data_IF_814421913243
#
_entry.id   IF_814421913243
#
_cell.length_a   1.000
_cell.length_b   1.000
_cell.length_c   1.000
_cell.angle_alpha   90.00
_cell.angle_beta   90.00
_cell.angle_gamma   90.00
#
_symmetry.space_group_name_H-M   'P 1'
#
loop_
_entity.id
_entity.type
_entity.pdbx_description
1 polymer ?
#
# COMPACT_ATOMS: atom_id res chain seq x y z
N UNK A 1 -31.50 32.07 9.16
CA UNK A 1 -31.56 30.44 8.65
C UNK A 1 -30.52 30.08 8.96
N UNK A 2 -30.44 28.41 10.11
CA UNK A 2 -29.24 28.12 10.51
C UNK A 2 -29.07 27.55 9.72
N UNK A 3 -27.86 27.21 9.09
CA UNK A 3 -26.74 25.70 8.11
C UNK A 3 -27.23 24.76 9.69
N UNK A 4 -27.94 23.93 9.38
CA UNK A 4 -27.65 22.59 10.04
C UNK A 4 -26.99 21.62 8.87
N UNK A 5 -25.44 21.80 8.53
CA UNK A 5 -25.36 21.07 7.26
C UNK A 5 -25.12 19.88 8.78
N UNK A 6 -25.68 18.82 8.12
CA UNK A 6 -25.42 17.38 9.07
C UNK A 6 -24.44 16.71 8.70
N UNK A 7 -22.89 17.07 8.54
CA UNK A 7 -21.80 16.78 8.23
C UNK A 7 -21.40 15.40 8.99
N UNK A 8 -21.90 14.09 8.60
CA UNK A 8 -21.49 13.06 8.16
C UNK A 8 -19.61 13.19 8.59
N UNK A 9 -19.08 12.88 9.62
CA UNK A 9 -17.81 13.13 9.96
C UNK A 9 -16.74 11.79 9.03
N UNK A 10 -16.10 12.50 8.07
CA UNK A 10 -15.57 11.42 7.23
C UNK A 10 -14.90 10.06 8.19
N UNK A 11 -14.89 9.08 7.47
CA UNK A 11 -14.41 8.12 7.95
C UNK A 11 -12.64 8.45 7.76
N UNK A 12 -12.07 8.15 8.99
CA UNK A 12 -10.18 8.52 8.82
C UNK A 12 -9.48 6.86 8.73
N UNK A 13 -8.48 7.32 7.66
CA UNK A 13 -7.65 6.51 7.75
C UNK A 13 -6.40 6.92 7.90
N UNK A 14 -5.29 6.04 7.97
CA UNK A 14 -3.71 6.33 8.33
C UNK A 14 -3.00 5.49 7.13
N UNK A 15 -1.92 6.61 6.46
CA UNK A 15 -1.00 5.63 6.03
C UNK A 15 0.59 5.93 6.95
N UNK A 16 0.79 5.00 6.30
CA UNK A 16 2.02 4.88 7.49
C UNK A 16 3.55 4.15 6.11
N UNK A 17 4.38 5.29 5.96
CA UNK A 17 5.16 5.28 4.82
C UNK A 17 6.31 6.50 4.18
N UNK A 18 6.97 6.24 3.76
CA UNK A 18 7.83 7.39 3.01
C UNK A 18 7.10 8.36 2.80
N UNK A 19 7.85 9.68 2.50
CA UNK A 19 7.24 10.19 1.56
C UNK A 19 8.07 10.84 0.17
N UNK A 20 7.10 10.53 -0.85
CA UNK A 20 7.61 11.04 -1.98
C UNK A 20 7.76 11.93 -3.00
N UNK A 21 8.72 13.35 -2.67
CA UNK A 21 8.73 14.56 -2.79
C UNK A 21 8.37 14.86 -4.75
N UNK A 22 8.15 13.73 -5.48
CA UNK A 22 7.95 13.87 -6.64
C UNK A 22 5.76 14.16 -7.20
N UNK A 23 5.43 13.26 -5.53
CA UNK A 23 4.21 13.00 -5.23
C UNK A 23 3.62 11.91 -6.15
N UNK A 24 4.33 10.96 -6.61
CA UNK A 24 3.55 9.98 -7.49
C UNK A 24 3.40 8.56 -6.37
N UNK A 25 3.94 8.56 -5.47
CA UNK A 25 4.08 7.44 -4.72
C UNK A 25 3.98 7.86 -3.21
N UNK A 26 4.29 6.83 -1.96
CA UNK A 26 4.36 7.13 -0.43
C UNK A 26 2.68 7.57 -0.27
N UNK A 27 2.95 8.40 0.62
CA UNK A 27 1.67 9.16 1.80
C UNK A 27 1.46 9.73 0.41
N UNK A 28 1.79 10.60 -0.48
CA UNK A 28 1.20 11.52 -1.72
C UNK A 28 0.57 10.90 -2.41
N UNK A 29 0.71 9.70 -2.94
CA UNK A 29 -0.60 8.90 -3.43
C UNK A 29 -1.58 8.55 -2.37
N UNK A 30 -0.97 8.05 -1.45
CA UNK A 30 -1.96 7.20 -0.61
C UNK A 30 -3.02 8.63 0.37
N UNK A 31 -2.51 9.80 0.27
CA UNK A 31 -3.52 10.70 0.64
C UNK A 31 -4.55 11.33 -0.39
N UNK A 32 -3.87 11.13 -1.30
CA UNK A 32 -4.78 11.78 -3.23
C UNK A 32 -5.82 10.38 -3.30
N UNK A 33 -5.28 9.16 -3.15
CA UNK A 33 -6.28 7.99 -2.90
C UNK A 33 -7.56 7.93 -1.94
N UNK A 34 -7.01 8.45 -0.64
CA UNK A 34 -7.74 8.39 0.44
C UNK A 34 -9.09 10.03 -0.08
N UNK A 35 -8.33 10.65 -0.21
CA UNK A 35 -9.36 12.18 -0.67
C UNK A 35 -10.16 11.79 -2.33
N UNK A 36 -9.86 11.52 -3.09
CA UNK A 36 -10.77 11.06 -3.89
C UNK A 36 -11.75 9.72 -3.71
N UNK A 37 -11.34 8.99 -3.00
CA UNK A 37 -12.27 7.80 -2.31
C UNK A 37 -13.20 8.35 -0.84
N UNK A 38 -13.53 9.69 -0.67
CA UNK A 38 -13.87 10.02 0.76
C UNK A 38 -13.62 9.86 1.97
N UNK A 39 -12.73 9.97 1.85
CA UNK A 39 -12.60 9.05 3.15
C UNK A 39 -11.13 10.37 3.57
N UNK A 40 -11.26 10.76 5.03
CA UNK A 40 -10.12 11.82 5.59
C UNK A 40 -8.63 11.45 5.59
N UNK A 41 -8.08 11.09 5.62
CA UNK A 41 -6.77 10.47 4.94
C UNK A 41 -5.90 11.37 6.11
N UNK A 42 -4.93 10.45 6.87
CA UNK A 42 -3.50 11.14 8.26
C UNK A 42 -2.61 10.15 7.75
N UNK A 43 -1.40 11.01 8.48
CA UNK A 43 0.16 10.53 8.06
C UNK A 43 0.93 9.97 8.83
N UNK A 44 2.00 8.99 8.84
CA UNK A 44 2.90 9.04 9.98
C UNK A 44 4.02 8.90 8.58
N UNK A 45 5.47 9.53 9.20
CA UNK A 45 6.15 9.43 7.81
C UNK A 45 7.66 8.52 8.40
N UNK A 46 7.89 7.77 7.82
CA UNK A 46 9.11 6.53 7.84
C UNK A 46 10.04 7.68 7.41
N UNK A 47 10.35 8.03 6.03
CA UNK A 47 11.54 8.46 5.60
C UNK A 47 11.19 9.79 4.61
N UNK A 48 11.62 10.57 4.28
CA UNK A 48 11.68 11.23 3.34
C UNK A 48 12.79 11.19 2.27
N UNK A 49 12.41 11.26 0.84
CA UNK A 49 12.81 11.03 -0.15
C UNK A 49 13.43 12.53 -0.94
N UNK A 50 14.37 12.63 -1.36
CA UNK A 50 14.28 13.24 -2.83
C UNK A 50 14.30 12.80 -3.70
N UNK A 51 12.74 12.93 -4.61
CA UNK A 51 12.29 12.07 -5.62
C UNK A 51 11.62 12.58 -6.26
N UNK A 52 11.09 11.99 -7.95
CA UNK A 52 11.09 12.63 -8.67
C UNK A 52 11.09 11.81 -10.25
N UNK A 53 10.64 11.85 -10.93
CA UNK A 53 10.25 11.01 -12.36
C UNK A 53 11.27 10.47 -12.56
N UNK A 54 12.71 10.93 -12.60
CA UNK A 54 13.83 10.53 -12.72
C UNK A 54 14.57 9.42 -12.01
N UNK A 55 14.13 9.44 -10.42
CA UNK A 55 14.51 8.37 -9.40
C UNK A 55 14.64 8.54 -7.85
N UNK A 56 15.59 8.26 -7.14
CA UNK A 56 15.66 8.90 -6.28
C UNK A 56 16.76 9.02 -5.79
N UNK A 57 17.05 10.34 -5.50
CA UNK A 57 18.34 10.44 -5.18
C UNK A 57 19.06 11.04 -3.74
N UNK A 58 18.11 10.80 -2.93
CA UNK A 58 18.59 11.22 -1.65
C UNK A 58 17.37 10.43 -0.99
N UNK A 59 17.53 9.44 0.66
CA UNK A 59 16.66 9.40 1.99
C UNK A 59 17.10 9.79 2.78
N UNK A 60 15.98 10.57 3.53
CA UNK A 60 16.61 10.76 5.05
C UNK A 60 15.56 9.89 5.61
N UNK A 61 15.53 8.82 6.59
CA UNK A 61 14.92 8.28 7.83
C UNK A 61 14.83 9.21 8.41
N UNK A 62 13.48 9.17 9.03
CA UNK A 62 12.66 9.75 9.95
C UNK A 62 13.21 8.88 11.36
N UNK A 63 13.70 9.55 12.22
CA UNK A 63 13.68 9.06 13.88
C UNK A 63 13.08 8.08 13.91
N UNK A 64 12.63 7.09 14.88
CA UNK A 64 11.61 6.34 15.49
C UNK A 64 11.33 6.59 16.78
N UNK A 65 12.04 7.58 17.73
CA UNK A 65 11.22 8.41 18.48
C UNK A 65 10.05 10.13 17.50
N UNK A 66 10.58 10.13 16.65
CA UNK A 66 9.42 10.86 15.48
C UNK A 66 8.12 10.62 15.42
N UNK A 67 8.52 9.27 14.76
CA UNK A 67 7.44 8.57 14.15
C UNK A 67 6.90 8.09 15.17
N UNK A 68 6.79 8.00 16.18
CA UNK A 68 6.09 7.41 17.59
C UNK A 68 5.04 8.52 17.93
N UNK A 69 6.21 9.45 18.01
CA UNK A 69 4.90 10.84 18.63
C UNK A 69 3.66 10.94 17.61
N UNK A 70 4.10 11.21 15.91
CA UNK A 70 3.46 11.39 14.91
C UNK A 70 2.37 10.20 15.04
N UNK A 71 2.78 8.80 15.42
CA UNK A 71 1.45 7.93 15.25
C UNK A 71 0.55 8.19 16.67
N UNK A 72 0.97 8.34 17.84
CA UNK A 72 0.38 8.97 19.04
C UNK A 72 -0.38 10.46 18.95
N UNK A 73 0.15 11.13 18.17
CA UNK A 73 -0.75 12.32 17.84
C UNK A 73 -1.81 11.56 17.06
N UNK A 74 -1.90 10.91 16.36
CA UNK A 74 -2.84 10.48 15.36
C UNK A 74 -3.85 9.71 15.61
N UNK A 75 -3.45 8.88 16.61
CA UNK A 75 -4.65 7.57 17.00
C UNK A 75 -4.85 8.64 18.24
N UNK A 76 -4.48 9.51 19.06
CA UNK A 76 -4.64 10.24 20.46
C UNK A 76 -6.48 10.69 20.27
N UNK A 77 -6.43 11.87 18.94
CA UNK A 77 -7.16 12.12 18.48
C UNK A 77 -8.46 12.06 17.23
N UNK A 78 -7.64 10.98 16.31
CA UNK A 78 -8.87 10.55 15.17
C UNK A 78 -9.43 9.15 15.36
N UNK A 79 -9.99 8.49 15.58
CA UNK A 79 -10.88 7.51 14.93
C UNK A 79 -10.59 6.93 13.58
N UNK A 80 -8.99 6.46 13.72
CA UNK A 80 -8.71 5.90 12.54
C UNK A 80 -9.27 4.35 12.29
N UNK A 81 -10.35 4.06 11.57
CA UNK A 81 -10.72 2.87 11.06
C UNK A 81 -10.39 2.14 10.03
N UNK A 82 -8.89 2.29 9.23
CA UNK A 82 -8.24 1.67 8.77
C UNK A 82 -6.70 2.00 8.70
N UNK A 83 -5.51 1.10 8.72
CA UNK A 83 -4.29 1.93 8.46
C UNK A 83 -3.36 1.10 7.37
N UNK A 84 -2.90 2.30 6.50
CA UNK A 84 -1.90 0.93 5.24
C UNK A 84 -0.31 1.50 5.79
N UNK A 85 0.13 0.72 5.33
CA UNK A 85 1.86 0.53 5.67
C UNK A 85 2.59 1.05 4.56
N UNK A 86 3.17 1.57 4.17
CA UNK A 86 3.96 0.89 3.04
C UNK A 86 5.57 1.03 3.02
N UNK A 87 6.62 1.59 2.47
CA UNK A 87 7.79 2.35 2.51
C UNK A 87 8.34 2.49 4.10
N UNK A 88 8.38 1.50 4.47
CA UNK A 88 9.21 1.45 6.24
C UNK A 88 10.91 1.41 6.18
N UNK A 89 11.03 1.22 5.12
CA UNK A 89 12.77 1.38 5.12
C UNK A 89 13.47 0.57 5.90
N UNK A 90 13.69 0.63 7.44
CA UNK A 90 14.81 -0.41 8.22
C UNK A 90 14.14 -1.16 8.71
N UNK A 91 14.78 -2.33 9.79
CA UNK A 91 14.41 -3.37 10.40
C UNK A 91 13.74 -2.39 11.90
N UNK A 92 14.13 -1.46 12.15
CA UNK A 92 14.22 -0.85 13.59
C UNK A 92 12.44 -0.13 13.01
N UNK A 93 12.29 0.71 11.99
CA UNK A 93 11.06 1.44 12.05
C UNK A 93 9.95 0.08 11.58
N UNK A 94 10.02 -0.79 11.12
CA UNK A 94 9.31 -1.90 11.01
C UNK A 94 8.72 -2.50 12.56
N UNK A 95 9.82 -2.68 13.13
CA UNK A 95 9.55 -3.29 14.90
C UNK A 95 8.59 -2.38 15.73
N UNK A 96 9.48 -0.92 15.62
CA UNK A 96 8.26 -0.09 15.96
C UNK A 96 7.11 0.28 15.96
N UNK A 97 6.97 0.38 14.37
CA UNK A 97 5.26 0.42 13.64
C UNK A 97 4.36 -0.73 14.23
N UNK A 98 5.28 -2.00 13.92
CA UNK A 98 4.75 -3.00 14.32
C UNK A 98 4.18 -3.40 15.75
N UNK A 99 4.91 -2.52 16.83
CA UNK A 99 4.68 -2.89 18.06
C UNK A 99 4.08 -1.64 18.83
N UNK A 100 3.66 -0.49 17.83
CA UNK A 100 2.78 0.82 17.83
C UNK A 100 0.95 -0.22 17.18
N UNK A 101 0.94 -0.92 16.28
CA UNK A 101 -0.18 -1.34 15.57
C UNK A 101 -0.22 -2.80 16.55
N UNK A 102 0.31 -3.38 17.11
CA UNK A 102 -0.37 -4.60 18.18
C UNK A 102 -0.76 -3.71 19.41
N UNK A 103 -0.13 -2.64 19.87
CA UNK A 103 -1.00 -1.80 21.21
C UNK A 103 -2.53 -1.28 20.31
N UNK A 104 -2.45 -0.83 19.60
CA UNK A 104 -3.62 0.28 18.85
C UNK A 104 -4.18 -0.68 18.19
N UNK A 105 -4.04 -1.64 17.98
CA UNK A 105 -5.22 -2.74 17.43
C UNK A 105 -5.97 -2.05 16.58
N UNK A 106 -5.82 -1.18 15.15
CA UNK A 106 -6.74 -0.72 14.13
C UNK A 106 -7.59 -1.69 13.78
N UNK A 107 -8.82 -1.59 13.45
CA UNK A 107 -10.06 -2.25 12.64
C UNK A 107 -9.27 -2.98 11.62
N UNK A 108 -8.61 -1.90 10.43
CA UNK A 108 -7.96 -2.91 9.72
C UNK A 108 -6.73 -2.68 9.37
N UNK A 109 -5.65 -3.22 8.97
CA UNK A 109 -4.38 -3.20 8.59
C UNK A 109 -4.09 -3.81 7.36
N UNK A 110 -3.29 -3.05 6.54
CA UNK A 110 -3.37 -3.18 4.90
C UNK A 110 -1.43 -3.18 4.98
N UNK A 111 -0.83 -4.34 4.43
CA UNK A 111 0.78 -4.15 5.00
C UNK A 111 1.16 -3.77 3.24
N UNK A 112 1.45 -3.16 2.33
CA UNK A 112 2.44 -2.91 1.27
C UNK A 112 3.61 -2.96 1.43
N UNK A 113 4.44 -4.31 1.15
CA UNK A 113 5.30 -4.70 1.71
C UNK A 113 6.21 -4.19 0.85
N UNK A 114 6.61 -2.56 0.84
CA UNK A 114 7.62 -2.06 -0.68
C UNK A 114 8.85 -2.31 -0.47
N UNK A 115 9.65 -2.90 -1.19
CA UNK A 115 11.17 -3.40 -0.79
C UNK A 115 11.95 -2.48 -2.09
N UNK A 116 10.78 -1.99 -3.34
CA UNK A 116 12.20 -1.24 -4.70
C UNK A 116 10.95 -0.49 -4.64
N UNK A 117 11.74 0.84 -5.40
CA UNK A 117 11.03 1.77 -5.62
C UNK A 117 11.09 1.40 -7.60
N UNK A 118 10.08 1.84 -8.20
CA UNK A 118 9.53 2.07 -9.57
C UNK A 118 11.21 2.09 -10.75
N UNK A 119 11.48 3.22 -9.73
CA UNK A 119 13.11 3.44 -10.17
C UNK A 119 14.68 2.04 -10.03
N UNK A 120 13.83 1.38 -9.16
CA UNK A 120 15.49 0.16 -9.19
C UNK A 120 15.76 0.74 -7.88
N UNK A 121 15.24 1.77 -7.58
CA UNK A 121 16.44 1.50 -5.65
C UNK A 121 15.76 1.24 -4.74
N UNK A 122 17.07 0.19 -4.11
CA UNK A 122 16.13 -0.90 -3.57
C UNK A 122 15.66 -0.03 -1.79
N UNK A 123 14.81 0.30 -1.19
CA UNK A 123 13.99 0.93 0.01
C UNK A 123 14.15 0.06 0.95
N UNK A 124 14.31 -1.64 1.18
CA UNK A 124 14.39 -2.13 1.85
C UNK A 124 15.38 -3.53 2.17
N UNK A 125 16.32 -3.20 3.67
CA UNK A 125 17.51 -3.86 3.23
C UNK A 125 16.42 -5.77 4.25
N UNK A 126 17.87 -6.57 4.54
CA UNK A 126 17.37 -8.20 4.16
C UNK A 126 16.91 -8.41 5.77
N UNK A 127 17.38 -7.19 6.74
CA UNK A 127 17.38 -7.42 8.02
C UNK A 127 15.68 -6.73 8.32
N UNK A 128 14.98 -5.68 7.40
CA UNK A 128 13.85 -5.79 7.37
C UNK A 128 12.77 -6.47 7.12
N UNK A 129 13.18 -7.14 5.68
CA UNK A 129 12.47 -8.42 5.52
C UNK A 129 12.09 -8.96 6.28
N UNK A 130 13.10 -9.56 6.97
CA UNK A 130 12.77 -10.51 8.02
C UNK A 130 11.98 -10.12 9.30
N UNK A 131 11.90 -8.78 9.92
CA UNK A 131 11.71 -7.86 10.75
C UNK A 131 10.03 -7.73 10.28
N UNK A 132 9.66 -7.86 8.76
CA UNK A 132 7.68 -7.90 8.39
C UNK A 132 7.43 -8.96 8.50
N UNK A 133 8.37 -9.74 8.62
CA UNK A 133 7.66 -11.60 8.20
C UNK A 133 7.35 -11.69 9.96
N UNK A 134 8.81 -11.67 10.63
CA UNK A 134 8.56 -11.71 12.33
C UNK A 134 7.79 -11.06 12.99
N UNK A 135 6.99 -9.94 12.52
CA UNK A 135 6.09 -8.38 13.70
C UNK A 135 5.67 -7.94 12.57
N UNK A 136 5.49 -7.89 11.85
CA UNK A 136 3.96 -6.71 10.69
C UNK A 136 3.00 -7.79 9.79
N UNK A 137 3.51 -8.74 8.75
CA UNK A 137 3.05 -9.93 8.73
C UNK A 137 1.71 -10.36 9.05
N UNK A 138 2.06 -11.32 10.70
CA UNK A 138 1.49 -11.75 11.58
C UNK A 138 -0.36 -10.70 11.88
N UNK A 139 0.33 -8.98 11.75
CA UNK A 139 -0.90 -8.13 12.10
C UNK A 139 -2.01 -8.21 10.87
N UNK A 140 -1.49 -8.44 9.69
CA UNK A 140 -2.29 -7.99 8.32
C UNK A 140 -3.48 -8.41 8.26
N UNK A 141 -4.19 -7.19 8.07
CA UNK A 141 -5.60 -8.01 7.54
C UNK A 141 -5.34 -7.89 6.03
N UNK A 142 -5.04 -7.35 5.72
CA UNK A 142 -4.01 -7.92 4.17
C UNK A 142 -2.94 -7.36 3.48
N UNK A 143 -2.23 -8.39 3.10
CA UNK A 143 -0.92 -7.93 2.18
C UNK A 143 -1.02 -7.88 0.66
N UNK A 144 -0.30 -6.84 0.57
CA UNK A 144 -0.36 -6.83 -1.24
C UNK A 144 0.73 -6.78 -1.56
N UNK A 145 1.03 -7.80 -2.01
CA UNK A 145 2.82 -8.25 -2.88
C UNK A 145 2.76 -8.17 -3.65
N UNK A 146 3.46 -7.44 -4.51
CA UNK A 146 3.91 -8.19 -6.00
C UNK A 146 4.54 -9.20 -6.43
N UNK A 147 4.64 -9.25 -7.70
CA UNK A 147 5.86 -10.86 -7.91
C UNK A 147 7.08 -10.90 -7.09
N UNK A 148 7.90 -10.01 -7.44
CA UNK A 148 9.20 -9.52 -6.80
C UNK A 148 9.26 -9.88 -5.19
N UNK A 149 7.83 -8.96 -5.05
CA UNK A 149 8.31 -8.82 -3.14
C UNK A 149 7.41 -10.01 -2.76
N UNK A 150 6.53 -11.29 -3.38
CA UNK A 150 6.30 -12.08 -2.69
C UNK A 150 7.51 -13.43 -2.94
N UNK A 151 8.29 -13.50 -3.93
CA UNK A 151 9.48 -13.93 -4.27
C UNK A 151 10.67 -14.04 -2.67
N UNK A 152 10.64 -12.52 -2.43
CA UNK A 152 11.80 -11.83 -1.70
C UNK A 152 10.90 -12.63 -0.05
N UNK A 153 9.83 -12.56 0.09
CA UNK A 153 9.20 -12.60 1.26
C UNK A 153 9.30 -14.11 1.55
N UNK A 154 8.91 -14.96 0.68
CA UNK A 154 9.02 -16.53 0.66
C UNK A 154 10.46 -17.09 0.12
N UNK A 155 10.88 -16.45 -0.16
CA UNK A 155 12.33 -16.88 -1.07
C UNK A 155 11.80 -18.41 -2.10
N UNK A 156 10.90 -18.03 -2.56
CA UNK A 156 9.89 -19.04 -3.67
C UNK A 156 10.48 -18.10 -5.22
N UNK A 157 10.78 -18.96 -6.04
CA UNK A 157 10.62 -18.31 -7.46
C UNK A 157 9.43 -18.48 -7.62
N UNK A 158 8.66 -17.24 -8.82
CA UNK A 158 7.36 -17.44 -9.20
C UNK A 158 7.73 -17.58 -10.98
N UNK A 159 7.46 -18.73 -10.92
CA UNK A 159 7.04 -18.77 -12.59
C UNK A 159 6.15 -18.77 -13.55
N UNK A 160 5.13 -19.14 -12.52
CA UNK A 160 4.06 -19.80 -12.95
C UNK A 160 2.45 -20.03 -12.35
N UNK A 161 1.61 -19.22 -12.44
CA UNK A 161 0.33 -19.10 -11.22
C UNK A 161 0.32 -20.20 -10.28
N UNK A 162 1.07 -21.45 -10.44
CA UNK A 162 0.72 -22.33 -9.31
C UNK A 162 1.97 -21.61 -8.65
N UNK A 163 3.12 -21.48 -8.46
CA UNK A 163 4.14 -20.42 -7.62
C UNK A 163 3.63 -19.68 -7.12
N UNK A 164 2.70 -18.90 -7.88
CA UNK A 164 1.94 -17.73 -7.02
C UNK A 164 1.16 -18.09 -5.75
N UNK A 165 0.22 -19.08 -5.92
CA UNK A 165 -0.52 -19.55 -5.53
C UNK A 165 0.22 -20.08 -4.16
N UNK A 166 1.33 -21.00 -4.18
CA UNK A 166 1.99 -21.64 -2.96
C UNK A 166 2.63 -20.06 -2.39
N UNK A 167 3.01 -18.99 -3.15
CA UNK A 167 3.90 -17.94 -2.22
C UNK A 167 3.20 -17.26 -1.78
N UNK A 168 1.06 -17.26 -1.86
CA UNK A 168 0.81 -16.70 -1.36
C UNK A 168 0.32 -17.33 -0.15
N UNK A 169 -0.06 -18.88 -0.32
CA UNK A 169 -0.16 -20.14 0.96
C UNK A 169 0.97 -19.80 2.08
N UNK A 170 2.19 -19.23 1.48
CA UNK A 170 3.45 -19.28 2.44
C UNK A 170 2.73 -18.15 3.18
N UNK A 171 2.53 -16.88 2.56
CA UNK A 171 2.32 -15.70 2.92
C UNK A 171 1.17 -15.76 4.17
N UNK A 172 -0.36 -16.36 3.90
CA UNK A 172 -0.56 -16.57 4.83
C UNK A 172 -0.50 -17.34 5.90
N UNK A 173 0.29 -18.40 5.65
CA UNK A 173 1.02 -19.17 6.37
C UNK A 173 1.76 -18.23 7.53
N UNK A 174 2.73 -17.39 7.43
CA UNK A 174 2.93 -16.45 8.28
C UNK A 174 2.21 -15.30 8.93
N UNK A 175 0.79 -15.91 9.51
CA UNK A 175 -0.04 -15.08 9.48
C UNK A 175 -0.55 -13.50 8.95
N UNK A 176 -0.79 -13.59 7.93
CA UNK A 176 -1.38 -12.65 7.03
C UNK A 176 -3.12 -13.29 6.91
N UNK A 177 -4.25 -12.13 7.60
CA UNK A 177 -5.47 -12.98 6.96
C UNK A 177 -5.94 -13.29 5.77
N UNK A 178 -5.60 -12.12 4.38
CA UNK A 178 -5.59 -12.00 3.52
C UNK A 178 -4.26 -11.84 2.63
N UNK A 179 -4.08 -12.10 0.99
CA UNK A 179 -3.15 -12.16 0.45
C UNK A 179 -3.58 -11.38 -0.91
N UNK A 180 -3.24 -9.73 -1.54
CA UNK A 180 -3.68 -9.39 -3.13
C UNK A 180 -2.40 -9.58 -3.66
N UNK A 181 -1.83 -10.71 -4.48
CA UNK A 181 -0.73 -10.89 -4.90
C UNK A 181 -0.78 -10.16 -6.57
N UNK A 182 0.04 -8.63 -6.55
CA UNK A 182 -0.35 -8.31 -8.08
C UNK A 182 0.62 -8.67 -9.08
N UNK A 183 -0.18 -8.53 -9.93
CA UNK A 183 -0.07 -9.12 -11.03
C UNK A 183 0.66 -8.40 -12.21
N UNK A 184 1.28 -6.89 -11.79
CA UNK A 184 1.72 -5.50 -12.86
C UNK A 184 3.24 -5.93 -13.25
N UNK A 185 3.73 -7.09 -12.72
CA UNK A 185 4.84 -7.39 -13.24
C UNK A 185 5.17 -8.55 -14.13
N UNK A 186 4.01 -9.24 -14.11
CA UNK A 186 3.70 -10.42 -15.06
C UNK A 186 4.21 -10.26 -16.48
N UNK A 187 4.48 -11.39 -17.22
CA UNK A 187 4.85 -11.42 -19.13
C UNK A 187 3.21 -11.14 -19.37
N UNK A 188 3.40 -10.66 -20.53
CA UNK A 188 1.75 -10.75 -21.38
C UNK A 188 1.04 -9.18 -21.28
N UNK A 189 0.09 -9.67 -22.16
CA UNK A 189 -0.44 -8.35 -22.21
C UNK A 189 -1.87 -8.28 -21.56
N UNK A 190 -1.78 -9.04 -20.13
CA UNK A 190 -2.80 -8.89 -19.12
C UNK A 190 -1.93 -8.76 -17.55
N UNK A 191 -2.83 -7.88 -17.02
CA UNK A 191 -1.98 -7.81 -15.50
C UNK A 191 -3.38 -8.52 -14.83
N UNK A 192 -2.92 -9.86 -14.00
CA UNK A 192 -3.67 -10.85 -13.25
C UNK A 192 -3.02 -10.46 -11.36
N UNK A 193 -4.31 -9.48 -10.97
CA UNK A 193 -4.29 -9.57 -9.62
C UNK A 193 -4.94 -10.73 -9.27
N UNK A 194 -4.30 -11.47 -7.96
CA UNK A 194 -5.00 -12.62 -7.47
C UNK A 194 -5.02 -12.68 -6.35
N UNK A 195 -6.34 -12.81 -5.32
CA UNK A 195 -6.55 -12.86 -3.87
C UNK A 195 -6.72 -14.39 -3.54
N UNK A 196 -6.40 -14.41 -2.23
CA UNK A 196 -6.33 -15.97 -1.36
C UNK A 196 -6.48 -15.07 0.26
N UNK A 197 -7.85 -16.10 0.67
CA UNK A 197 -8.02 -15.99 1.78
C UNK A 197 -8.79 -17.43 2.44
N UNK A 198 -8.85 -17.64 3.39
CA UNK A 198 -9.42 -18.46 3.79
C UNK A 198 -10.63 -18.98 3.41
N UNK A 199 -11.82 -18.63 2.32
CA UNK A 199 -12.64 -18.86 1.84
C UNK A 199 -12.27 -19.43 0.26
N UNK A 200 -10.74 -19.01 0.11
CA UNK A 200 -10.46 -19.70 -1.07
C UNK A 200 -9.83 -18.76 -1.75
N UNK A 201 -9.65 -18.36 -3.55
CA UNK A 201 -9.21 -17.86 -4.30
C UNK A 201 -9.77 -16.79 -5.40
N UNK A 202 -9.71 -15.77 -5.87
CA UNK A 202 -9.92 -15.44 -7.13
C UNK A 202 -9.78 -14.47 -7.78
N UNK A 203 -9.58 -14.27 -9.08
CA UNK A 203 -8.45 -13.13 -9.63
C UNK A 203 -9.42 -12.65 -10.47
N UNK A 204 -8.92 -11.15 -10.56
CA UNK A 204 -9.25 -10.04 -11.72
C UNK A 204 -8.41 -9.61 -12.69
N UNK A 205 -8.72 -9.83 -13.83
CA UNK A 205 -8.20 -9.71 -15.32
C UNK A 205 -8.04 -8.11 -16.11
N UNK A 206 -7.16 -7.50 -15.90
CA UNK A 206 -7.10 -6.20 -16.86
C UNK A 206 -6.19 -6.03 -17.88
N UNK A 207 -6.54 -5.26 -18.67
CA UNK A 207 -5.22 -5.22 -20.04
C UNK A 207 -4.08 -4.15 -19.85
N UNK A 208 -2.97 -4.94 -19.91
CA UNK A 208 -1.70 -3.90 -19.52
C UNK A 208 -1.47 -3.18 -20.41
N UNK A 209 -1.55 -1.90 -19.75
CA UNK A 209 -1.43 -0.46 -20.96
C UNK A 209 0.27 -0.22 -21.21
N UNK A 210 0.28 0.33 -22.26
CA UNK A 210 1.50 0.44 -22.94
C UNK A 210 2.72 1.58 -22.49
N UNK A 211 2.81 1.41 -21.06
CA UNK A 211 3.27 2.50 -20.40
C UNK A 211 3.68 2.27 -19.16
N UNK A 212 4.67 2.37 -18.31
CA UNK A 212 4.77 2.47 -17.16
C UNK A 212 4.31 3.70 -16.23
N UNK A 213 4.04 3.27 -15.13
CA UNK A 213 3.25 4.43 -13.94
C UNK A 213 3.81 3.98 -12.92
N UNK A 214 4.09 5.25 -11.84
CA UNK A 214 4.41 5.75 -10.66
C UNK A 214 3.26 5.34 -9.62
N UNK A 215 3.68 4.51 -8.82
CA UNK A 215 2.68 4.55 -7.24
C UNK A 215 1.30 3.49 -7.61
N UNK A 216 1.58 3.25 -8.86
CA UNK A 216 0.69 1.89 -8.86
C UNK A 216 0.42 1.02 -7.70
N UNK A 217 1.04 0.29 -7.02
CA UNK A 217 0.67 -0.26 -5.52
C UNK A 217 0.44 0.59 -4.49
N UNK A 218 1.23 1.93 -4.31
CA UNK A 218 0.70 3.01 -3.40
C UNK A 218 -0.78 3.13 -3.25
N UNK A 219 -1.56 2.99 -4.34
CA UNK A 219 -2.60 3.20 -4.81
C UNK A 219 -3.76 2.27 -4.58
N UNK A 220 -3.25 1.24 -4.89
CA UNK A 220 -4.15 0.04 -4.33
C UNK A 220 -4.27 -0.32 -3.03
N UNK A 221 -3.40 -0.46 -2.35
CA UNK A 221 -3.24 -0.72 -1.03
C UNK A 221 -4.17 0.52 -0.14
N UNK A 222 -4.02 1.61 -0.82
CA UNK A 222 -4.51 2.98 -0.31
C UNK A 222 -6.28 2.93 -0.86
N UNK A 223 -6.14 2.25 -1.51
CA UNK A 223 -7.59 2.25 -1.87
C UNK A 223 -8.33 1.26 -1.10
N UNK A 224 -8.08 -0.17 -1.07
CA UNK A 224 -8.24 -1.09 -0.53
C UNK A 224 -8.16 -0.54 1.27
N UNK A 225 -7.47 0.11 2.02
CA UNK A 225 -7.75 0.59 3.34
C UNK A 225 -9.06 1.35 3.32
N UNK A 226 -9.06 2.77 2.33
CA UNK A 226 -10.49 3.73 1.99
C UNK A 226 -11.60 2.57 1.73
N UNK A 227 -11.81 1.89 0.78
CA UNK A 227 -12.88 0.79 0.72
C UNK A 227 -13.15 -0.07 1.73
N UNK A 228 -12.57 -0.77 3.05
CA UNK A 228 -12.49 -1.55 4.11
C UNK A 228 -12.90 -0.27 5.17
N UNK A 229 -12.51 0.21 5.58
CA UNK A 229 -12.58 1.63 5.92
C UNK A 229 -14.25 2.53 5.99
N UNK A 230 -14.71 2.03 4.45
CA UNK A 230 -15.75 2.28 4.39
C UNK A 230 -17.20 1.49 4.75
N UNK A 231 -16.60 0.04 5.20
CA UNK A 231 -17.35 -0.94 5.60
C UNK A 231 -17.31 -2.11 4.68
N UNK A 232 -16.46 -2.05 3.23
CA UNK A 232 -17.07 -3.19 2.60
C UNK A 232 -16.45 -4.45 2.96
N UNK A 233 -16.54 -5.78 2.34
CA UNK A 233 -16.66 -6.88 2.34
C UNK A 233 -14.62 -6.88 2.14
N UNK A 234 -13.91 -7.31 2.35
CA UNK A 234 -12.74 -7.60 1.91
C UNK A 234 -12.15 -7.96 0.41
N UNK A 235 -13.21 -8.83 0.11
CA UNK A 235 -13.20 -9.02 -1.16
C UNK A 235 -13.66 -8.25 -2.43
N UNK A 236 -14.83 -7.53 -1.68
CA UNK A 236 -15.54 -6.62 -2.88
C UNK A 236 -14.73 -5.08 -2.61
N UNK A 237 -13.95 -5.33 -1.34
CA UNK A 237 -12.79 -3.95 -0.96
C UNK A 237 -11.51 -3.93 -1.99
N UNK A 238 -11.06 -5.36 -2.19
CA UNK A 238 -10.09 -5.71 -3.40
C UNK A 238 -10.69 -5.26 -5.09
N UNK A 239 -11.27 -6.10 -5.10
CA UNK A 239 -12.32 -5.51 -6.92
C UNK A 239 -12.27 -4.29 -7.20
N UNK A 240 -12.95 -3.23 -5.65
CA UNK A 240 -13.07 -1.62 -5.95
C UNK A 240 -12.09 -1.49 -6.10
N UNK A 241 -10.85 -1.62 -5.62
CA UNK A 241 -9.02 -0.70 -5.78
C UNK A 241 -8.81 -1.17 -6.52
N UNK A 242 -8.71 -2.57 -7.27
CA UNK A 242 -7.97 -2.85 -8.68
C UNK A 242 -9.08 -1.88 -9.82
N UNK A 243 -10.42 -1.76 -9.48
CA UNK A 243 -10.96 -0.79 -10.77
C UNK A 243 -10.68 0.12 -10.50
N UNK A 244 -10.63 1.05 -8.99
CA UNK A 244 -10.02 2.19 -8.88
C UNK A 244 -8.95 2.63 -9.66
N UNK A 245 -7.51 1.91 -9.22
CA UNK A 245 -6.21 1.89 -10.59
C UNK A 245 -6.74 2.07 -11.36
N UNK A 246 -6.91 0.80 -12.46
CA UNK A 246 -7.56 1.12 -13.35
C UNK A 246 -8.09 2.14 -14.32
N UNK A 247 -8.76 2.86 -13.59
CA UNK A 247 -9.31 4.08 -13.99
C UNK A 247 -8.04 5.13 -14.26
N UNK A 248 -7.80 5.30 -12.61
CA UNK A 248 -6.68 6.19 -12.31
C UNK A 248 -5.79 6.06 -13.26
N UNK A 249 -4.61 4.56 -13.41
CA UNK A 249 -4.43 4.60 -14.91
C UNK A 249 -4.37 5.26 -16.29
N UNK A 250 -5.94 4.79 -16.58
CA UNK A 250 -6.34 5.63 -17.80
C UNK A 250 -6.35 6.61 -17.87
N UNK A 251 -6.30 7.59 -17.17
CA UNK A 251 -6.05 9.19 -16.87
C UNK A 251 -5.03 9.69 -16.54
N UNK A 252 -3.99 8.64 -16.47
CA UNK A 252 -2.33 8.68 -15.83
C UNK A 252 -1.94 9.94 -16.66
N UNK A 253 -0.76 10.70 -16.07
CA UNK A 253 -0.15 12.16 -16.96
C UNK A 253 0.92 11.87 -17.10
N UNK A 254 1.98 12.82 -17.53
CA UNK A 254 3.50 13.04 -17.42
C UNK A 254 3.17 14.50 -16.71
N UNK A 255 3.51 14.47 -15.32
CA UNK A 255 4.45 15.48 -14.93
C UNK A 255 5.60 16.36 -15.01
N UNK A 256 6.75 15.51 -15.25
CA UNK A 256 8.09 15.51 -15.42
C UNK A 256 8.06 15.85 -16.65
N UNK A 257 9.76 15.60 -16.72
CA UNK A 257 10.50 15.37 -18.28
C UNK A 257 11.12 13.89 -18.98
N UNK A 258 10.69 12.87 -18.04
CA UNK A 258 10.58 12.00 -18.41
C UNK A 258 9.02 11.14 -18.73
N UNK A 259 9.30 10.17 -19.68
CA UNK A 259 8.08 9.34 -20.04
C UNK A 259 7.32 8.93 -18.56
N UNK A 260 7.85 8.65 -17.83
CA UNK A 260 7.50 7.98 -16.12
C UNK A 260 5.69 8.92 -16.26
N UNK A 261 4.39 8.05 -15.98
CA UNK A 261 3.57 8.57 -15.83
C UNK A 261 3.47 8.42 -14.57
N UNK A 262 2.34 9.30 -13.88
CA UNK A 262 1.92 9.30 -12.68
C UNK A 262 0.37 9.03 -12.49
N UNK A 263 -0.25 8.33 -11.75
CA UNK A 263 -1.97 8.04 -11.61
C UNK A 263 -2.73 9.20 -11.27
N UNK A 264 -3.84 9.50 -12.26
CA UNK A 264 -4.84 10.44 -11.68
C UNK A 264 -6.13 9.84 -10.74
N UNK A 265 -5.47 9.95 -9.64
CA UNK A 265 -6.23 9.75 -8.40
C UNK A 265 -7.11 10.51 -8.37
N UNK A 266 -8.39 10.95 -9.23
CA UNK A 266 -9.83 12.01 -9.19
C UNK A 266 -11.06 11.45 -8.56
N UNK A 267 -11.61 11.71 -7.67
CA UNK A 267 -12.95 11.65 -7.10
C UNK A 267 -13.95 11.03 -8.78
N UNK A 268 -15.09 10.11 -8.17
CA UNK A 268 -16.30 9.59 -9.55
C UNK A 268 -16.73 10.84 -9.87
#
# INVERSE_FOLDING_TARGET
MSYQSSTVNPVCCLTIAGSDSGGGAGIQADLKTFAALGVHGTSAITALTAQNTQGVTAVHPVPAKHLRAELTAVFDDFAIAAVKTGMLGDARTVRCVARELARRKPRWLIVDPVMIATSGARLLDKNAVKALIENLIPLADVLTPNLPEAEALTSMAIRNPRDGERAAMTLLGFGAKAVLLKGGHGRGREVIDRWFDARGSFEVRNHKLPFEAHGTGCTLSAAMAAELAKGRAPRAAARHAIAFVQRALKNAYTPGMTRLRVLAQRPR
#
